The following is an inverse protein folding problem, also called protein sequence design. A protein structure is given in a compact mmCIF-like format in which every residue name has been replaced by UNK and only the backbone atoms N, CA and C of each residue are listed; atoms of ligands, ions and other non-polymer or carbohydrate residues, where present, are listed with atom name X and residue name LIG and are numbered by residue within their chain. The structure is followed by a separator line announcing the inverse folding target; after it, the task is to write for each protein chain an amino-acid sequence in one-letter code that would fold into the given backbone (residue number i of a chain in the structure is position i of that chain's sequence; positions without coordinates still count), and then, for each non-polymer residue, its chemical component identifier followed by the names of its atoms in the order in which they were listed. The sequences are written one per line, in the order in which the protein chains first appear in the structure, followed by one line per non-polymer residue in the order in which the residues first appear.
data_IF_077635105252
#
_entry.id   IF_077635105252
#
_cell.length_a   1.000
_cell.length_b   1.000
_cell.length_c   1.000
_cell.angle_alpha   90.00
_cell.angle_beta   90.00
_cell.angle_gamma   90.00
#
_symmetry.space_group_name_H-M   'P 1'
#
loop_
_entity.id
_entity.type
_entity.pdbx_description
1 polymer ?
#
# COMPACT_ATOMS: atom_id res chain seq x y z
N UNK A 1 1.43 -0.44 1.55
CA UNK A 1 1.79 0.73 1.07
C UNK A 1 1.37 1.90 0.63
N UNK A 2 -0.26 1.55 -0.23
CA UNK A 2 -0.77 2.78 -0.81
C UNK A 2 -1.97 3.66 0.57
N UNK A 3 -1.70 3.34 1.62
CA UNK A 3 -2.44 4.00 2.62
C UNK A 3 -1.17 5.14 2.84
N UNK A 4 -0.15 4.69 2.91
CA UNK A 4 1.16 5.76 3.34
C UNK A 4 1.54 6.55 2.45
N UNK A 5 1.49 6.52 1.13
CA UNK A 5 1.28 6.96 -0.36
C UNK A 5 0.17 8.30 -0.17
N UNK A 6 -0.50 7.68 0.45
CA UNK A 6 -2.57 8.42 0.21
C UNK A 6 -2.22 9.67 1.32
N UNK A 7 -0.97 9.07 2.27
CA UNK A 7 -1.29 10.02 3.46
C UNK A 7 -0.36 11.24 3.21
N UNK A 8 0.64 10.98 1.58
CA UNK A 8 1.97 11.91 1.95
C UNK A 8 1.27 12.77 0.50
N UNK A 9 0.83 11.86 -1.18
CA UNK A 9 0.39 12.50 -1.95
C UNK A 9 -0.69 13.75 -1.61
N UNK A 10 -2.05 13.50 -0.53
CA UNK A 10 -3.26 14.05 -0.34
C UNK A 10 -2.84 14.79 0.74
N UNK A 11 -2.19 15.11 1.56
CA UNK A 11 -1.47 15.30 2.91
C UNK A 11 -2.63 15.40 4.27
N UNK A 12 -2.84 13.57 4.14
CA UNK A 12 -3.92 13.19 5.04
C UNK A 12 -3.00 12.93 6.49
N UNK A 13 -4.37 13.02 7.53
CA UNK A 13 -4.01 12.39 9.11
C UNK A 13 -4.11 11.32 8.70
N UNK A 14 -3.01 9.94 9.58
CA UNK A 14 -3.40 8.53 9.40
C UNK A 14 -5.05 8.23 9.82
N UNK A 15 -5.54 9.15 10.74
CA UNK A 15 -7.49 8.60 11.10
C UNK A 15 -8.42 8.89 10.25
N UNK A 16 -7.91 9.37 9.03
CA UNK A 16 -8.45 9.91 7.51
C UNK A 16 -8.62 8.91 6.83
N UNK A 17 -7.69 8.15 6.77
CA UNK A 17 -7.27 7.00 5.84
C UNK A 17 -8.10 5.49 6.36
N UNK A 18 -9.06 5.14 5.51
CA UNK A 18 -10.16 3.63 5.68
C UNK A 18 -9.55 2.96 4.64
N UNK A 19 -9.25 1.62 5.16
CA UNK A 19 -9.32 0.51 4.62
C UNK A 19 -10.45 -0.55 4.26
N UNK A 20 -11.18 -0.67 2.94
CA UNK A 20 -12.13 -1.63 2.69
C UNK A 20 -12.19 -2.18 1.62
N UNK A 21 -12.27 -3.47 1.64
CA UNK A 21 -12.19 -4.66 1.16
C UNK A 21 -13.41 -4.97 -0.33
N UNK A 22 -12.83 -4.70 -1.26
CA UNK A 22 -13.74 -4.44 -2.55
C UNK A 22 -13.57 -5.28 -3.39
N UNK A 23 -14.01 -7.09 -3.11
CA UNK A 23 -13.51 -8.14 -4.06
C UNK A 23 -13.43 -7.32 -5.56
N UNK A 24 -14.70 -7.06 -6.05
CA UNK A 24 -14.65 -6.63 -7.21
C UNK A 24 -14.18 -5.35 -8.36
N UNK A 25 -12.99 -4.83 -7.20
CA UNK A 25 -12.18 -3.85 -7.58
C UNK A 25 -12.58 -3.00 -9.17
N UNK A 26 -14.13 -2.44 -8.50
CA UNK A 26 -14.79 -1.79 -9.62
C UNK A 26 -14.77 -0.63 -9.20
N UNK A 27 -14.96 -0.36 -7.73
CA UNK A 27 -14.83 1.12 -6.79
C UNK A 27 -12.98 1.08 -6.71
N UNK A 28 -11.99 2.16 -7.37
CA UNK A 28 -10.94 1.79 -7.32
C UNK A 28 -10.48 2.89 -5.67
N UNK A 29 -11.00 4.01 -5.38
CA UNK A 29 -11.17 4.16 -4.17
C UNK A 29 -12.47 4.90 -4.44
N UNK A 30 -12.62 6.05 -2.47
CA UNK A 30 -13.53 6.90 -2.61
C UNK A 30 -13.35 7.84 -1.28
N UNK A 31 -14.11 9.02 -1.21
CA UNK A 31 -13.43 10.05 -0.84
C UNK A 31 -14.85 10.55 0.01
N UNK A 32 -14.79 11.27 1.26
CA UNK A 32 -16.28 11.35 2.36
C UNK A 32 -15.58 12.76 2.45
N UNK A 33 -16.83 13.58 2.24
CA UNK A 33 -16.78 14.95 2.51
C UNK A 33 -17.83 15.37 4.40
N UNK A 34 -17.39 16.90 4.49
CA UNK A 34 -17.71 17.18 5.79
C UNK A 34 -19.36 16.99 5.71
N UNK A 35 -19.85 16.99 4.79
CA UNK A 35 -21.44 17.24 4.46
C UNK A 35 -22.25 15.13 4.38
N UNK A 36 -21.45 14.34 4.83
CA UNK A 36 -21.94 13.14 4.52
C UNK A 36 -21.75 12.64 2.79
N UNK A 37 -21.27 13.15 1.98
CA UNK A 37 -21.65 12.86 0.53
C UNK A 37 -20.10 12.03 0.64
N UNK A 38 -20.77 11.29 -0.65
CA UNK A 38 -19.14 10.71 -0.49
C UNK A 38 -19.33 10.58 -2.22
N UNK A 39 -18.13 10.32 -2.95
CA UNK A 39 -17.53 10.59 -4.48
C UNK A 39 -16.59 9.56 -4.29
N UNK A 40 -16.88 8.11 -5.27
CA UNK A 40 -16.28 7.11 -5.83
C UNK A 40 -15.94 7.49 -7.00
N UNK A 41 -14.46 6.95 -7.34
CA UNK A 41 -14.14 6.49 -9.05
C UNK A 41 -14.30 4.90 -8.81
N UNK A 42 -14.97 5.08 -10.50
CA UNK A 42 -15.61 3.85 -10.91
C UNK A 42 -14.84 3.44 -12.22
N UNK A 43 -14.22 2.17 -12.39
CA UNK A 43 -13.64 2.32 -13.96
C UNK A 43 -13.72 0.26 -13.88
N UNK A 44 -13.80 -0.23 -15.10
CA UNK A 44 -13.10 -1.67 -15.18
C UNK A 44 -11.86 -1.57 -14.81
N UNK A 45 -11.05 -2.76 -14.15
CA UNK A 45 -9.59 -2.57 -13.85
C UNK A 45 -8.68 -3.02 -14.91
N UNK A 46 -8.62 -1.55 -15.16
CA UNK A 46 -7.46 -1.72 -16.49
C UNK A 46 -6.66 0.01 -16.21
N UNK A 47 -5.34 -0.36 -16.12
CA UNK A 47 -3.97 0.99 -15.85
C UNK A 47 -4.23 1.90 -17.15
N UNK A 48 -4.44 1.52 -18.75
CA UNK A 48 -4.54 2.59 -18.84
C UNK A 48 -5.43 3.82 -18.87
N UNK A 49 -6.61 3.65 -17.90
CA UNK A 49 -7.31 4.71 -18.03
C UNK A 49 -6.68 5.51 -16.80
N UNK A 50 -6.39 5.29 -15.49
CA UNK A 50 -5.40 5.98 -14.93
C UNK A 50 -4.21 6.60 -15.16
N UNK A 51 -3.39 5.94 -15.70
CA UNK A 51 -1.98 6.18 -16.50
C UNK A 51 -2.97 7.51 -17.94
N UNK A 52 -3.53 7.40 -18.93
CA UNK A 52 -4.10 8.56 -19.59
C UNK A 52 -4.32 9.74 -19.20
N UNK A 53 -5.54 9.31 -17.63
CA UNK A 53 -5.52 10.60 -16.94
C UNK A 53 -4.47 11.20 -16.32
N UNK A 54 -3.42 10.92 -15.83
CA UNK A 54 -2.58 10.78 -15.20
C UNK A 54 -1.18 12.23 -16.04
N UNK A 55 -1.36 11.55 -17.13
CA UNK A 55 -0.44 12.23 -18.25
C UNK A 55 -1.51 13.54 -19.23
N UNK A 56 -2.80 13.54 -19.06
CA UNK A 56 -3.78 14.55 -19.70
C UNK A 56 -4.22 15.26 -18.56
N UNK A 57 -4.17 15.50 -17.28
CA UNK A 57 -4.59 15.84 -16.45
C UNK A 57 -4.33 17.40 -16.29
N UNK A 58 -5.41 18.35 -16.42
CA UNK A 58 -6.73 17.74 -15.87
C UNK A 58 -7.62 17.24 -17.11
N UNK A 59 -7.42 17.22 -18.39
CA UNK A 59 -8.08 16.89 -19.11
C UNK A 59 -8.56 15.76 -19.65
N UNK A 60 -9.82 15.47 -19.91
CA UNK A 60 -9.95 13.61 -20.09
C UNK A 60 -9.88 13.36 -21.65
N UNK A 61 -9.34 12.48 -22.33
CA UNK A 61 -9.37 12.00 -23.30
C UNK A 61 -10.07 11.22 -23.55
N UNK A 62 -10.57 11.20 -25.12
CA UNK A 62 -11.51 10.21 -25.56
C UNK A 62 -10.65 8.87 -26.03
N UNK A 63 -11.18 8.13 -25.37
CA UNK A 63 -10.73 6.66 -26.01
C UNK A 63 -11.74 5.21 -25.64
N UNK A 64 -11.23 4.52 -26.54
CA UNK A 64 -12.31 3.40 -26.76
C UNK A 64 -11.67 2.02 -25.55
N UNK A 65 -11.60 2.11 -24.85
CA UNK A 65 -11.28 1.14 -23.30
C UNK A 65 -12.53 0.79 -22.94
N UNK A 66 -12.31 -0.75 -22.56
CA UNK A 66 -14.06 -1.67 -21.68
C UNK A 66 -14.32 -0.61 -20.96
N UNK A 67 -15.95 -0.28 -20.98
CA UNK A 67 -16.58 -0.33 -20.32
C UNK A 67 -17.12 -0.37 -19.21
N UNK A 68 -17.76 -0.56 -18.09
CA UNK A 68 -18.22 -0.82 -16.93
C UNK A 68 -19.54 -0.89 -17.10
N UNK A 69 -20.41 -2.29 -17.28
CA UNK A 69 -21.68 -2.21 -17.68
C UNK A 69 -22.14 -2.90 -16.51
N UNK A 70 -23.59 -2.23 -15.51
CA UNK A 70 -24.47 -2.58 -14.88
C UNK A 70 -24.97 -3.81 -14.95
N UNK A 71 -25.22 -3.56 -16.03
CA UNK A 71 -26.26 -5.00 -16.25
C UNK A 71 -25.53 -6.43 -15.89
N UNK A 72 -24.39 -6.37 -16.04
CA UNK A 72 -23.01 -7.43 -16.30
C UNK A 72 -22.90 -7.61 -14.74
N UNK A 73 -22.66 -6.46 -13.74
CA UNK A 73 -22.00 -6.23 -12.57
C UNK A 73 -22.76 -5.43 -11.44
N UNK A 74 -23.96 -6.06 -10.82
CA UNK A 74 -25.15 -5.27 -10.31
C UNK A 74 -25.08 -5.31 -8.76
N UNK A 75 -23.82 -6.08 -8.46
CA UNK A 75 -23.70 -6.46 -7.18
C UNK A 75 -22.45 -5.72 -6.52
N UNK A 76 -21.80 -5.04 -5.83
CA UNK A 76 -20.87 -4.52 -5.29
C UNK A 76 -20.72 -4.56 -3.67
N UNK A 77 -19.57 -5.68 -3.22
CA UNK A 77 -19.95 -5.66 -2.02
C UNK A 77 -18.69 -5.54 -1.15
N UNK A 78 -18.74 -4.93 0.31
CA UNK A 78 -17.51 -3.74 0.97
C UNK A 78 -17.51 -5.18 2.49
N UNK A 79 -16.57 -5.20 2.77
CA UNK A 79 -16.24 -6.04 3.83
C UNK A 79 -15.06 -5.36 4.49
N UNK A 80 -14.81 -5.92 5.63
CA UNK A 80 -13.78 -4.79 7.08
C UNK A 80 -12.57 -5.97 6.72
N UNK A 81 -11.64 -5.14 6.41
CA UNK A 81 -10.04 -5.99 6.56
C UNK A 81 -9.79 -7.18 7.65
N UNK A 82 -10.04 -8.38 7.31
CA UNK A 82 -8.96 -9.11 8.44
C UNK A 82 -7.36 -8.69 8.53
N UNK A 83 -7.86 -8.12 9.79
CA UNK A 83 -5.71 -7.58 10.49
C UNK A 83 -5.28 -8.66 11.09
N UNK A 84 -5.97 -9.57 11.90
CA UNK A 84 -5.25 -11.23 12.14
C UNK A 84 -4.72 -11.86 11.51
N UNK A 85 -5.72 -11.80 10.04
CA UNK A 85 -4.99 -12.95 9.35
C UNK A 85 -4.00 -12.29 8.08
N UNK A 86 -4.31 -10.92 7.89
CA UNK A 86 -3.29 -10.14 7.19
C UNK A 86 -2.64 -9.33 7.83
N UNK A 87 -1.92 -9.76 8.95
CA UNK A 87 -1.01 -8.49 9.60
C UNK A 87 0.35 -8.16 9.12
N UNK A 88 0.13 -7.61 7.43
CA UNK A 88 0.80 -6.83 6.71
C UNK A 88 0.07 -5.81 7.29
N UNK A 89 -1.31 -5.49 6.84
CA UNK A 89 -1.92 -4.68 7.29
C UNK A 89 -1.88 -3.44 8.40
N UNK A 90 -1.49 -4.24 9.58
CA UNK A 90 -1.54 -4.21 10.55
C UNK A 90 -0.26 -3.39 10.57
N UNK A 91 1.08 -4.23 10.45
CA UNK A 91 2.63 -3.27 10.70
C UNK A 91 2.19 -1.79 8.77
N UNK A 92 1.46 -1.75 8.03
CA UNK A 92 1.26 -0.79 7.19
C UNK A 92 0.82 0.35 8.37
N UNK A 93 -0.01 -0.17 9.41
CA UNK A 93 -0.82 1.04 9.98
C UNK A 93 0.10 1.38 11.11
N UNK A 94 0.79 0.79 11.21
CA UNK A 94 2.40 1.15 12.41
C UNK A 94 2.93 2.28 11.66
N UNK A 95 3.34 1.62 10.47
CA UNK A 95 4.72 2.58 9.95
C UNK A 95 3.70 3.86 9.21
N UNK A 96 3.04 3.93 8.70
CA UNK A 96 1.87 5.01 9.01
C UNK A 96 1.50 6.13 9.69
N UNK A 97 1.20 5.66 10.95
CA UNK A 97 1.36 6.67 12.26
C UNK A 97 3.27 6.71 12.56
N UNK A 98 3.70 5.90 12.73
CA UNK A 98 5.19 6.65 13.30
C UNK A 98 5.86 6.85 12.45
N UNK A 99 5.71 6.88 11.17
CA UNK A 99 6.36 8.21 10.30
C UNK A 99 7.62 7.99 10.03
N UNK A 100 8.80 8.79 9.96
CA UNK A 100 9.86 8.89 9.66
C UNK A 100 10.14 7.63 8.71
N UNK A 101 11.45 6.99 9.31
CA UNK A 101 12.07 6.08 8.17
C UNK A 101 11.29 5.07 8.29
N UNK A 102 10.11 4.50 9.34
CA UNK A 102 9.87 3.42 9.46
C UNK A 102 8.71 2.82 8.19
N UNK A 103 8.37 3.90 7.14
CA UNK A 103 7.76 3.37 6.16
C UNK A 103 9.06 3.07 5.41
N UNK A 104 10.16 3.23 4.86
CA UNK A 104 11.28 2.57 4.32
C UNK A 104 11.83 1.68 4.08
N UNK A 105 11.79 1.44 6.39
CA UNK A 105 12.67 -0.04 6.53
C UNK A 105 11.47 -0.88 6.18
N UNK A 106 9.83 -0.71 6.13
CA UNK A 106 8.81 -1.75 6.06
C UNK A 106 9.47 -1.97 4.28
N UNK A 107 9.33 -1.25 3.66
CA UNK A 107 9.16 -1.36 2.39
C UNK A 107 10.69 -1.98 1.91
N UNK A 108 11.88 -1.95 2.42
CA UNK A 108 12.94 -2.98 1.90
C UNK A 108 12.91 -4.23 2.70
N UNK A 109 12.59 -4.40 3.78
CA UNK A 109 12.28 -5.68 4.43
C UNK A 109 11.11 -6.41 3.41
N UNK A 110 10.27 -6.03 2.79
CA UNK A 110 8.88 -6.63 2.18
C UNK A 110 9.65 -6.87 0.68
N UNK A 111 10.90 -6.03 0.27
CA UNK A 111 11.26 -6.17 -0.96
C UNK A 111 11.98 -7.41 -0.77
N UNK A 112 12.48 -7.71 0.17
CA UNK A 112 13.74 -8.88 0.42
C UNK A 112 13.07 -10.67 0.98
N UNK A 113 11.90 -10.07 1.64
CA UNK A 113 10.52 -11.36 2.03
C UNK A 113 10.10 -11.54 0.58
N UNK A 114 9.52 -10.86 0.15
CA UNK A 114 9.06 -11.12 -1.38
C UNK A 114 10.32 -12.11 -2.13
N UNK A 115 11.33 -11.62 -2.17
CA UNK A 115 12.33 -12.22 -2.91
C UNK A 115 12.99 -13.46 -2.89
N UNK A 116 12.75 -13.85 -1.20
CA UNK A 116 12.53 -15.12 -0.67
C UNK A 116 11.74 -15.83 -1.28
N UNK A 117 10.53 -15.55 -0.12
CA UNK A 117 9.47 -16.31 -0.98
C UNK A 117 9.34 -16.87 -2.48
N UNK A 118 9.43 -15.74 -3.41
CA UNK A 118 9.42 -16.17 -4.37
C UNK A 118 10.77 -17.35 -5.10
N UNK A 119 11.54 -16.97 -4.49
CA UNK A 119 12.79 -18.66 -4.21
C UNK A 119 12.77 -19.23 -3.53
N UNK A 120 11.57 -19.92 -3.08
CA UNK A 120 11.40 -20.94 -2.06
C UNK A 120 12.43 -20.98 -0.83
N UNK A 121 12.63 -19.74 -0.78
CA UNK A 121 13.62 -20.00 0.63
C UNK A 121 12.45 -19.76 2.28
N UNK A 122 12.29 -18.99 1.82
CA UNK A 122 10.77 -18.56 3.50
C UNK A 122 9.53 -19.04 2.55
N UNK A 123 8.59 -19.32 3.75
CA UNK A 123 7.00 -19.63 3.15
C UNK A 123 6.41 -18.41 3.47
N UNK A 124 5.27 -18.32 3.21
CA UNK A 124 4.06 -16.84 3.03
C UNK A 124 4.29 -16.19 4.08
N UNK A 125 3.68 -17.06 5.04
CA UNK A 125 3.64 -16.28 6.80
C UNK A 125 4.52 -16.29 7.04
N UNK A 126 5.94 -16.60 7.03
CA UNK A 126 7.61 -16.58 7.53
C UNK A 126 7.83 -14.75 6.71
N UNK A 127 7.16 -14.34 5.59
CA UNK A 127 7.37 -12.79 5.13
C UNK A 127 6.62 -11.95 6.02
N UNK A 128 5.94 -11.74 6.83
CA UNK A 128 5.53 -10.99 8.01
C UNK A 128 6.63 -11.09 8.99
N UNK A 129 6.53 -11.92 9.52
CA UNK A 129 8.17 -12.30 10.29
C UNK A 129 8.91 -11.50 10.29
N UNK A 130 9.25 -11.68 9.11
CA UNK A 130 10.06 -11.18 8.79
C UNK A 130 10.47 -9.41 9.06
N UNK A 131 9.33 -8.93 8.03
CA UNK A 131 9.07 -7.33 7.79
C UNK A 131 8.82 -6.88 9.29
N UNK A 132 8.25 -7.48 9.98
CA UNK A 132 8.15 -7.24 11.77
C UNK A 132 9.17 -7.59 12.06
N UNK A 133 9.90 -7.71 12.30
CA UNK A 133 11.26 -8.08 13.11
C UNK A 133 12.44 -7.01 12.39
N UNK A 134 12.43 -7.25 11.15
CA UNK A 134 13.22 -5.84 10.66
C UNK A 134 12.77 -4.38 11.24
N UNK A 135 11.24 -4.45 11.21
CA UNK A 135 10.82 -2.37 11.64
C UNK A 135 11.56 -2.67 13.16
N UNK A 136 11.18 -3.54 13.83
CA UNK A 136 11.47 -3.47 15.46
C UNK A 136 13.25 -3.20 15.50
N UNK A 137 14.18 -3.75 14.62
CA UNK A 137 15.62 -3.70 14.93
C UNK A 137 16.28 -2.25 14.16
N UNK A 138 15.67 -2.27 12.84
CA UNK A 138 16.24 -1.16 12.19
C UNK A 138 16.26 0.13 12.93
N UNK A 139 17.41 1.01 13.40
CA UNK A 139 17.14 2.11 14.27
C UNK A 139 16.08 3.09 13.55
N UNK A 140 14.92 4.00 14.51
CA UNK A 140 13.90 4.96 14.18
C UNK A 140 14.70 6.08 14.08
N UNK A 141 14.60 6.91 12.93
CA UNK A 141 14.36 8.40 12.59
C UNK A 141 13.64 9.05 12.77
N UNK A 142 13.16 10.00 12.91
CA UNK A 142 11.84 10.87 13.10
C UNK A 142 11.73 11.63 11.98
N UNK A 143 13.06 12.62 11.54
CA UNK A 143 12.64 13.36 10.64
C UNK A 143 14.19 12.64 9.90
N UNK A 144 14.36 11.70 9.03
CA UNK A 144 15.32 11.43 8.10
C UNK A 144 15.34 12.76 6.56
N UNK A 145 16.59 12.63 6.88
CA UNK A 145 17.37 13.23 5.46
C UNK A 145 17.69 12.51 4.47
N UNK A 146 17.65 12.89 3.18
CA UNK A 146 18.03 11.51 2.11
C UNK A 146 18.61 10.08 2.38
N UNK A 147 20.46 10.66 2.95
CA UNK A 147 21.07 9.76 3.29
C UNK A 147 20.47 8.38 4.14
N UNK A 148 20.00 9.26 5.51
CA UNK A 148 19.02 8.26 6.67
C UNK A 148 18.27 7.57 5.38
N UNK A 149 17.64 8.13 4.30
CA UNK A 149 16.64 6.80 4.04
C UNK A 149 17.68 5.84 2.71
N UNK A 150 18.80 5.92 2.61
CA UNK A 150 19.67 5.32 1.48
C UNK A 150 20.52 4.28 2.73
N UNK A 151 20.82 4.65 4.13
CA UNK A 151 21.35 3.82 4.98
C UNK A 151 20.16 3.33 5.95
N UNK A 152 18.81 3.46 6.07
CA UNK A 152 17.98 2.80 6.30
C UNK A 152 17.60 1.75 5.71
N UNK A 153 17.26 1.99 4.36
CA UNK A 153 17.12 0.96 3.22
C UNK A 153 18.09 -0.53 3.35
N UNK A 154 18.99 0.28 3.55
CA UNK A 154 20.85 -0.93 3.02
C UNK A 154 20.83 -1.81 4.68
N UNK A 155 20.45 -0.93 5.74
CA UNK A 155 20.85 -1.93 7.23
C UNK A 155 19.09 -3.21 6.99
N UNK A 156 18.09 -2.03 6.65
CA UNK A 156 16.89 -3.07 6.72
C UNK A 156 17.32 -4.53 5.62
N UNK A 157 17.84 -4.33 4.94
CA UNK A 157 18.03 -5.53 3.47
C UNK A 157 19.15 -6.47 4.08
N UNK A 158 20.13 -5.59 4.93
CA UNK A 158 21.24 -6.77 5.02
C UNK A 158 20.99 -7.19 6.39
N UNK A 159 20.22 -6.82 7.16
CA UNK A 159 19.35 -7.33 8.40
C UNK A 159 18.21 -8.29 8.16
N UNK A 160 17.63 -7.97 7.50
CA UNK A 160 16.74 -9.03 6.48
C UNK A 160 17.10 -10.35 6.02
N UNK A 161 18.18 -10.21 4.62
CA UNK A 161 18.87 -11.24 4.69
C UNK A 161 19.60 -12.24 5.18
N UNK A 162 20.29 -11.58 6.57
CA UNK A 162 21.00 -12.08 7.00
C UNK A 162 20.17 -12.64 8.32
N UNK A 163 18.96 -12.62 9.26
CA UNK A 163 17.56 -13.31 9.44
C UNK A 163 17.18 -14.69 8.60
N UNK A 164 17.22 -14.17 7.35
CA UNK A 164 16.99 -15.53 6.57
C UNK A 164 18.10 -16.35 5.68
N UNK A 165 19.31 -16.13 6.33
CA UNK A 165 20.74 -16.30 5.55
C UNK A 165 20.65 -16.37 4.16
N UNK A 166 20.24 -15.50 3.40
CA UNK A 166 19.90 -14.86 2.30
C UNK A 166 22.12 -14.93 1.61
#
# INVERSE_FOLDING_TARGET
LEMIEAKYLFNLRPEQIQVIIHPQSVIHSMVQFEDGSLKAQMGMPDMKLPIQYALSFPQRIHNNFPRFDFKKMNTLTFEEPDIRTFRNLSLSIEALNKGGNLPCIMNAANEIAVYAFLKNRIGFLEMTDLIEKTMQHVSFIDKPSMDDYFESDGEARSFAADVIKL
#
